data_IF_154398773563
#
_entry.id   IF_154398773563
#
_cell.length_a   1.000
_cell.length_b   1.000
_cell.length_c   1.000
_cell.angle_alpha   90.00
_cell.angle_beta   90.00
_cell.angle_gamma   90.00
#
_symmetry.space_group_name_H-M   'P 1'
#
loop_
_entity.id
_entity.type
_entity.pdbx_description
1 polymer ?
#
# COMPACT_ATOMS: atom_id res chain seq x y z
N UNK A 1 2.36 -22.36 6.73
CA UNK A 1 3.33 -21.32 7.42
C UNK A 1 1.87 -20.67 8.36
N UNK A 2 1.76 -20.15 9.69
CA UNK A 2 0.99 -19.57 10.07
C UNK A 2 0.92 -18.39 10.06
N UNK A 3 0.90 -17.07 9.82
CA UNK A 3 0.98 -16.07 10.11
C UNK A 3 0.83 -15.51 11.72
N UNK A 4 1.70 -15.03 12.50
CA UNK A 4 0.92 -14.43 13.66
C UNK A 4 0.21 -13.07 13.51
N UNK A 5 0.86 -12.06 12.81
CA UNK A 5 0.55 -10.73 12.64
C UNK A 5 0.84 -9.86 11.03
N UNK A 6 0.33 -9.02 10.99
CA UNK A 6 0.65 -8.56 10.05
C UNK A 6 0.36 -6.74 9.36
N UNK A 7 1.26 -6.10 8.97
CA UNK A 7 1.37 -4.47 8.63
C UNK A 7 0.84 -4.46 7.30
N UNK A 8 -0.29 -3.84 7.05
CA UNK A 8 -0.45 -3.14 5.90
C UNK A 8 -0.71 -1.97 5.55
N UNK A 9 0.25 -1.20 4.63
CA UNK A 9 0.17 -0.11 4.41
C UNK A 9 -0.49 0.44 2.86
N UNK A 10 -1.50 0.36 3.36
CA UNK A 10 -2.89 1.20 2.23
C UNK A 10 -3.11 -0.09 1.31
N UNK A 11 -3.64 -1.09 1.79
CA UNK A 11 -3.75 -2.51 1.49
C UNK A 11 -4.69 -2.34 0.21
N UNK A 12 -5.18 -2.79 -1.02
CA UNK A 12 -6.10 -2.74 -2.02
C UNK A 12 -6.79 -4.09 -2.01
N UNK A 13 -7.56 -4.28 -1.97
CA UNK A 13 -8.32 -6.22 -1.67
C UNK A 13 -9.29 -6.22 -2.76
N UNK A 14 -10.02 -4.99 -2.79
CA UNK A 14 -11.21 -5.06 -4.36
C UNK A 14 -10.72 -5.61 -5.34
N UNK A 15 -11.29 -5.54 -6.28
CA UNK A 15 -10.95 -6.20 -8.02
C UNK A 15 -10.82 -4.21 -8.36
N UNK A 16 -10.07 -3.95 -9.46
CA UNK A 16 -10.04 -2.85 -10.25
C UNK A 16 -10.95 -2.62 -10.89
N UNK A 17 -11.02 -1.01 -10.65
CA UNK A 17 -12.07 -0.29 -10.63
C UNK A 17 -12.08 -0.29 -12.33
N UNK A 18 -13.16 0.33 -12.84
CA UNK A 18 -13.06 1.13 -14.43
C UNK A 18 -11.78 2.15 -14.71
N UNK A 19 -12.04 3.15 -13.93
CA UNK A 19 -11.41 4.17 -13.96
C UNK A 19 -9.58 3.75 -13.86
N UNK A 20 -9.48 3.26 -12.74
CA UNK A 20 -7.89 2.38 -12.71
C UNK A 20 -7.41 1.52 -13.86
N UNK A 21 -8.16 0.49 -14.41
CA UNK A 21 -8.39 -0.51 -15.20
C UNK A 21 -7.49 0.57 -16.18
N UNK A 22 -8.53 1.23 -16.90
CA UNK A 22 -8.59 2.30 -17.97
C UNK A 22 -6.99 2.90 -18.18
N UNK A 23 -6.48 4.18 -16.84
CA UNK A 23 -5.22 3.94 -16.98
C UNK A 23 -3.92 3.06 -16.53
N UNK A 24 -4.09 2.09 -16.09
CA UNK A 24 -3.24 1.00 -15.72
C UNK A 24 -3.20 0.35 -17.21
N UNK A 25 -4.05 0.15 -18.01
CA UNK A 25 -4.22 -0.60 -19.45
C UNK A 25 -3.51 0.39 -19.88
N UNK A 26 -3.69 1.57 -20.39
CA UNK A 26 -2.83 2.67 -21.23
C UNK A 26 -1.36 2.77 -20.14
N UNK A 27 -0.91 2.28 -19.36
CA UNK A 27 0.04 2.55 -18.65
C UNK A 27 1.33 1.16 -18.95
N UNK A 28 0.45 -0.25 -18.88
CA UNK A 28 1.40 -1.44 -19.78
C UNK A 28 1.34 -1.17 -21.10
N UNK A 29 0.31 -0.98 -21.78
CA UNK A 29 0.57 -0.54 -23.52
C UNK A 29 1.54 0.52 -23.71
N UNK A 30 2.06 1.56 -23.12
CA UNK A 30 3.10 2.16 -23.21
C UNK A 30 4.31 1.42 -22.95
N UNK A 31 4.58 1.12 -21.78
CA UNK A 31 5.41 -0.02 -20.88
C UNK A 31 6.02 -1.22 -22.23
N UNK A 32 5.00 -1.86 -22.78
CA UNK A 32 4.87 -2.53 -23.81
C UNK A 32 6.18 -2.05 -25.04
N UNK A 33 5.77 -1.20 -25.29
CA UNK A 33 5.70 -0.05 -26.69
C UNK A 33 7.46 0.78 -26.65
N UNK A 34 7.37 1.44 -25.56
CA UNK A 34 8.06 2.83 -25.59
C UNK A 34 8.70 2.49 -24.08
N UNK A 35 8.51 1.54 -23.32
CA UNK A 35 9.54 0.98 -21.84
C UNK A 35 8.67 2.40 -20.84
N UNK A 36 9.79 2.86 -19.83
CA UNK A 36 9.46 3.69 -18.87
C UNK A 36 9.42 5.70 -19.76
N UNK A 37 8.61 5.94 -20.40
CA UNK A 37 7.87 7.41 -20.49
C UNK A 37 7.62 8.16 -19.83
N UNK A 38 7.82 9.38 -19.70
CA UNK A 38 7.71 10.52 -19.11
C UNK A 38 5.74 10.60 -18.26
N UNK A 39 5.09 10.18 -19.11
CA UNK A 39 3.63 10.05 -18.65
C UNK A 39 3.56 8.71 -17.88
N UNK A 40 4.00 7.34 -18.06
CA UNK A 40 3.91 6.82 -17.45
C UNK A 40 4.73 7.04 -15.99
N UNK A 41 5.97 7.32 -15.59
CA UNK A 41 6.36 7.75 -14.34
C UNK A 41 5.19 8.94 -13.61
N UNK A 42 4.74 9.58 -14.48
CA UNK A 42 3.86 10.41 -13.79
C UNK A 42 2.80 9.85 -12.81
N UNK A 43 1.96 9.18 -14.05
CA UNK A 43 1.21 7.19 -13.88
C UNK A 43 1.02 6.79 -12.15
N UNK A 44 2.83 6.22 -12.09
CA UNK A 44 3.01 5.91 -11.41
C UNK A 44 3.28 6.64 -9.63
N UNK A 45 4.04 7.99 -9.81
CA UNK A 45 3.51 8.86 -9.22
C UNK A 45 2.43 9.06 -8.70
N UNK A 46 1.39 9.60 -9.09
CA UNK A 46 0.11 9.62 -8.85
C UNK A 46 -0.63 8.30 -8.37
N UNK A 47 -0.15 6.92 -8.31
CA UNK A 47 -0.49 6.31 -8.25
C UNK A 47 -0.21 6.11 -6.04
N UNK A 48 0.76 6.59 -6.50
CA UNK A 48 1.81 5.68 -5.32
C UNK A 48 2.23 7.39 -3.96
N UNK A 49 2.07 8.72 -4.51
CA UNK A 49 2.20 9.39 -3.59
C UNK A 49 0.93 10.38 -3.17
N UNK A 50 0.85 10.96 -2.27
CA UNK A 50 0.21 12.54 -2.35
C UNK A 50 0.27 13.56 -3.06
N UNK A 51 -1.01 14.37 -3.09
CA UNK A 51 -0.44 15.70 -4.00
C UNK A 51 0.31 16.50 -3.43
N UNK A 52 1.09 16.59 -2.10
CA UNK A 52 2.27 17.10 -1.50
C UNK A 52 3.73 15.95 -1.85
N UNK A 53 3.37 14.96 -1.68
CA UNK A 53 4.11 14.03 -2.49
C UNK A 53 4.52 14.28 -3.81
N UNK A 54 3.51 14.36 -4.55
CA UNK A 54 3.78 14.70 -5.81
C UNK A 54 4.74 15.72 -6.28
N UNK A 55 4.58 16.84 -5.44
CA UNK A 55 5.21 18.48 -5.97
C UNK A 55 6.52 18.42 -6.57
N UNK A 56 6.77 19.11 -7.86
CA UNK A 56 7.84 19.20 -8.44
C UNK A 56 9.17 19.52 -7.56
N UNK A 57 9.07 20.39 -6.16
CA UNK A 57 9.99 20.11 -5.44
C UNK A 57 10.19 19.11 -4.48
N UNK A 58 9.65 18.29 -4.12
CA UNK A 58 9.53 17.51 -3.14
C UNK A 58 10.87 16.40 -3.43
N UNK A 59 12.10 16.08 -2.74
CA UNK A 59 12.87 15.13 -2.63
C UNK A 59 12.51 14.22 -2.86
N UNK A 60 11.32 13.45 -2.19
CA UNK A 60 10.58 12.13 -2.74
C UNK A 60 10.16 12.03 -3.62
N UNK A 61 10.05 12.97 -4.88
CA UNK A 61 9.21 12.85 -6.08
C UNK A 61 10.40 12.87 -7.16
N UNK A 62 11.65 13.89 -6.67
CA UNK A 62 12.46 13.80 -7.66
C UNK A 62 13.59 12.17 -7.42
N UNK A 63 13.70 12.24 -6.40
CA UNK A 63 14.17 10.61 -6.28
C UNK A 63 13.46 9.45 -7.09
N UNK A 64 11.93 9.09 -6.78
CA UNK A 64 11.09 8.30 -7.41
C UNK A 64 11.51 8.53 -8.95
N UNK A 65 11.50 9.64 -9.51
CA UNK A 65 11.68 9.83 -10.65
C UNK A 65 13.15 9.25 -11.42
N UNK A 66 14.23 9.08 -10.84
CA UNK A 66 15.73 8.98 -10.89
C UNK A 66 15.52 7.65 -10.90
N UNK A 67 15.06 7.36 -9.67
CA UNK A 67 15.35 5.63 -9.43
C UNK A 67 13.97 4.73 -10.27
N UNK A 68 12.80 5.29 -10.65
CA UNK A 68 11.91 4.27 -11.68
C UNK A 68 12.68 4.35 -13.58
N UNK A 69 13.42 5.54 -13.49
CA UNK A 69 13.95 5.25 -14.76
C UNK A 69 14.91 4.94 -14.92
N UNK A 70 15.80 3.87 -14.07
CA UNK A 70 17.02 2.90 -13.80
C UNK A 70 16.38 1.75 -14.04
N UNK A 71 15.59 1.55 -13.19
CA UNK A 71 14.16 -0.09 -13.21
C UNK A 71 14.21 -0.27 -14.80
N UNK A 72 14.40 -1.79 -14.54
CA UNK A 72 13.61 -2.34 -15.54
C UNK A 72 12.14 -2.30 -15.79
N UNK A 73 11.84 -2.26 -17.28
CA UNK A 73 10.76 -2.14 -17.86
C UNK A 73 9.90 -2.97 -17.93
N UNK A 74 10.76 -4.60 -17.91
CA UNK A 74 9.52 -5.36 -17.83
C UNK A 74 9.14 -5.93 -16.30
N UNK A 75 10.33 -5.94 -15.48
CA UNK A 75 9.54 -6.29 -13.88
C UNK A 75 8.27 -5.62 -13.48
N UNK A 76 8.68 -3.73 -14.09
CA UNK A 76 7.21 -3.09 -13.97
C UNK A 76 6.11 -3.34 -14.62
N UNK A 77 6.31 -3.97 -15.96
CA UNK A 77 5.52 -4.53 -17.01
C UNK A 77 4.62 -5.77 -16.00
N UNK A 78 5.09 -6.65 -15.92
CA UNK A 78 4.62 -7.58 -15.04
C UNK A 78 3.89 -7.25 -13.78
N UNK A 79 4.62 -6.45 -12.88
CA UNK A 79 3.58 -5.94 -12.07
C UNK A 79 2.40 -5.47 -11.92
N UNK A 80 2.61 -4.34 -13.30
CA UNK A 80 1.14 -3.80 -13.48
C UNK A 80 0.49 -4.91 -13.68
N UNK A 81 0.69 -5.94 -14.38
CA UNK A 81 -0.36 -6.84 -15.20
C UNK A 81 -0.94 -7.39 -13.78
N UNK A 82 0.08 -8.08 -13.17
CA UNK A 82 -0.68 -8.73 -11.78
C UNK A 82 -1.11 -7.99 -10.78
N UNK A 83 -0.99 -7.16 -10.44
CA UNK A 83 -1.82 -5.62 -10.21
C UNK A 83 -3.32 -5.80 -10.58
N UNK A 84 -3.67 -6.07 -12.24
CA UNK A 84 -4.48 -5.82 -12.70
C UNK A 84 -4.96 -7.09 -12.75
N UNK A 85 -4.40 -7.98 -12.69
CA UNK A 85 -4.96 -9.48 -12.54
C UNK A 85 -5.89 -9.91 -10.68
N UNK A 86 -5.52 -8.69 -10.05
CA UNK A 86 -5.93 -9.11 -8.48
C UNK A 86 -7.62 -9.67 -8.47
N UNK A 87 -7.76 -10.54 -7.67
CA UNK A 87 -8.95 -10.84 -6.76
C UNK A 87 -10.11 -10.22 -6.30
N UNK A 88 -11.13 -10.38 -5.90
CA UNK A 88 -11.59 -9.70 -4.62
C UNK A 88 -11.32 -10.55 -3.54
N UNK A 89 -10.39 -10.26 -2.61
CA UNK A 89 -10.44 -10.80 -1.46
C UNK A 89 -10.70 -10.10 0.00
N UNK A 90 -11.67 -9.74 -0.15
CA UNK A 90 -12.44 -8.53 0.96
C UNK A 90 -13.12 -9.71 1.75
N UNK A 91 -13.90 -10.48 1.08
CA UNK A 91 -14.39 -11.94 2.05
C UNK A 91 -13.47 -12.86 2.46
N UNK A 92 -12.24 -12.99 1.65
CA UNK A 92 -11.30 -14.36 2.41
C UNK A 92 -10.93 -13.18 3.62
N UNK A 93 -10.67 -12.13 3.66
CA UNK A 93 -10.08 -11.07 4.59
C UNK A 93 -10.88 -11.48 6.23
N UNK A 94 -11.99 -11.78 5.85
CA UNK A 94 -13.16 -12.20 7.25
C UNK A 94 -12.61 -13.77 7.60
N UNK A 95 -11.88 -14.35 7.19
CA UNK A 95 -11.42 -15.61 7.82
C UNK A 95 -10.15 -15.59 8.18
N UNK A 96 -9.52 -14.31 8.33
CA UNK A 96 -8.03 -14.04 8.99
C UNK A 96 -8.76 -14.21 10.37
N UNK A 97 -8.93 -15.58 11.01
CA UNK A 97 -9.08 -15.58 12.27
C UNK A 97 -8.15 -15.21 13.39
N UNK A 98 -7.18 -15.95 13.03
CA UNK A 98 -5.81 -16.27 14.02
C UNK A 98 -4.40 -14.93 13.43
N UNK A 99 -4.70 -14.17 12.74
CA UNK A 99 -3.94 -13.40 12.06
C UNK A 99 -3.78 -11.59 12.90
N UNK A 100 -2.54 -11.22 13.76
CA UNK A 100 -3.44 -9.84 14.05
C UNK A 100 -2.73 -8.81 13.05
N UNK A 101 -3.49 -7.84 12.53
CA UNK A 101 -3.93 -6.57 11.54
C UNK A 101 -3.47 -5.81 12.01
N UNK A 102 -2.27 -4.58 11.39
CA UNK A 102 -2.85 -3.47 11.58
C UNK A 102 -2.62 -2.93 10.09
N UNK A 103 -3.94 -2.22 9.83
CA UNK A 103 -3.73 -1.47 8.39
C UNK A 103 -3.50 0.29 8.87
N UNK A 104 -2.65 0.39 7.92
CA UNK A 104 -2.71 2.33 7.72
C UNK A 104 -2.75 2.43 6.50
N UNK A 105 -4.11 3.19 6.69
CA UNK A 105 -4.71 4.30 5.47
C UNK A 105 -3.73 5.15 4.76
N UNK A 106 -3.34 5.49 3.79
CA UNK A 106 -3.09 6.82 3.75
C UNK A 106 -4.80 7.43 2.71
N UNK A 107 -4.57 8.93 3.50
CA UNK A 107 -6.31 9.18 3.09
C UNK A 107 -6.32 10.00 1.57
N UNK A 108 -5.16 10.07 1.08
CA UNK A 108 -5.17 10.58 -0.22
C UNK A 108 -4.36 9.91 -1.42
N UNK A 109 -4.84 8.45 -0.97
CA UNK A 109 -4.53 7.14 -1.92
C UNK A 109 -5.79 6.92 -2.59
N UNK A 110 -5.46 6.54 -3.95
CA UNK A 110 -6.94 5.95 -4.69
C UNK A 110 -7.47 4.85 -4.16
N UNK A 111 -6.43 4.24 -3.12
CA UNK A 111 -6.94 3.05 -2.68
C UNK A 111 -7.51 3.20 -0.92
N UNK A 112 -8.20 4.17 -0.35
CA UNK A 112 -8.09 4.68 0.70
C UNK A 112 -9.54 3.94 1.54
N UNK A 113 -10.69 3.75 -0.22
CA UNK A 113 -11.40 3.48 0.20
C UNK A 113 -11.91 1.69 0.62
N UNK A 114 -10.54 1.27 -0.24
CA UNK A 114 -10.20 -0.58 -0.41
C UNK A 114 -10.05 -0.43 1.22
N UNK A 115 -9.28 0.40 1.88
CA UNK A 115 -8.87 0.12 3.57
C UNK A 115 -10.07 -0.22 4.03
N UNK A 116 -11.19 0.93 4.05
CA UNK A 116 -12.42 1.15 4.79
C UNK A 116 -12.90 -0.16 5.17
N UNK A 117 -13.57 -1.11 3.52
CA UNK A 117 -14.05 -2.11 3.44
C UNK A 117 -13.45 -2.94 3.67
N UNK A 118 -12.14 -3.08 3.96
CA UNK A 118 -11.41 -4.12 4.34
C UNK A 118 -10.94 -3.80 5.99
N UNK A 119 -11.47 -2.83 6.57
CA UNK A 119 -11.35 -2.55 7.89
C UNK A 119 -12.67 -2.54 8.77
N UNK A 120 -13.70 -2.60 7.91
CA UNK A 120 -15.22 -3.02 8.10
C UNK A 120 -15.43 -5.05 8.46
N UNK A 121 -14.11 -5.02 7.60
CA UNK A 121 -14.56 -6.63 7.48
C UNK A 121 -13.47 -7.55 8.24
N UNK A 122 -12.83 -6.91 8.55
CA UNK A 122 -11.49 -7.78 9.78
C UNK A 122 -12.19 -7.74 11.37
N UNK A 123 -12.09 -8.89 11.74
CA UNK A 123 -12.19 -9.41 13.10
C UNK A 123 -11.59 -8.01 14.24
N UNK A 124 -12.72 -7.04 14.67
CA UNK A 124 -12.06 -5.78 15.24
C UNK A 124 -11.19 -6.59 16.22
N UNK A 125 -11.18 -7.58 17.13
CA UNK A 125 -10.87 -7.79 18.37
C UNK A 125 -9.13 -8.25 18.10
N UNK A 126 -8.87 -8.82 16.98
CA UNK A 126 -7.21 -8.50 16.42
C UNK A 126 -6.94 -7.44 15.46
N UNK A 127 -7.86 -6.44 15.11
CA UNK A 127 -7.45 -5.85 13.98
C UNK A 127 -7.72 -3.99 14.70
N UNK A 128 -6.39 -3.36 14.55
CA UNK A 128 -6.55 -1.84 14.35
C UNK A 128 -6.35 -1.40 12.98
N UNK A 129 -6.52 0.01 13.17
CA UNK A 129 -6.92 0.46 12.14
C UNK A 129 -6.36 2.03 12.14
N UNK A 130 -5.11 2.62 11.32
CA UNK A 130 -5.22 4.21 10.95
C UNK A 130 -5.20 4.61 10.25
N UNK A 131 -6.12 5.75 10.32
CA UNK A 131 -5.48 6.99 9.01
C UNK A 131 -4.40 7.85 9.27
N UNK A 132 -4.05 8.09 7.98
CA UNK A 132 -2.79 9.02 7.80
C UNK A 132 -2.92 10.13 7.43
N UNK A 133 -3.32 11.29 7.73
CA UNK A 133 -3.55 12.77 6.83
C UNK A 133 -2.25 13.08 6.14
N UNK A 134 -2.63 13.49 4.98
CA UNK A 134 -2.05 14.18 3.97
C UNK A 134 -1.17 13.29 3.26
N UNK A 135 -1.14 11.90 3.21
CA UNK A 135 -0.37 10.38 2.73
C UNK A 135 -1.18 9.93 1.31
N UNK A 136 -0.16 9.37 0.46
CA UNK A 136 -1.10 8.55 -0.60
C UNK A 136 -0.47 7.45 0.17
N UNK A 137 -0.28 6.52 -0.82
CA UNK A 137 -0.29 4.47 -1.44
C UNK A 137 0.83 4.38 0.03
N UNK A 138 2.02 5.00 -0.73
CA UNK A 138 3.41 4.68 -0.12
C UNK A 138 3.32 5.61 1.65
N UNK A 139 2.99 5.65 2.58
CA UNK A 139 2.65 5.66 3.49
C UNK A 139 4.29 6.02 4.35
N UNK A 140 4.50 5.07 4.45
CA UNK A 140 6.28 4.73 4.74
C UNK A 140 7.26 5.71 4.30
N UNK A 141 6.94 6.03 3.14
CA UNK A 141 7.62 7.38 2.75
C UNK A 141 7.59 8.82 2.39
N UNK A 142 6.20 8.76 2.62
CA UNK A 142 5.83 10.15 2.86
C UNK A 142 5.97 10.34 4.08
N UNK A 143 5.25 9.99 5.26
CA UNK A 143 5.24 10.00 6.78
C UNK A 143 5.49 9.39 7.50
N UNK A 144 6.76 8.41 7.63
CA UNK A 144 7.44 7.26 8.47
C UNK A 144 6.64 7.19 9.61
N UNK A 145 7.27 8.69 11.04
CA UNK A 145 7.33 9.04 11.81
C UNK A 145 5.97 9.03 12.03
N UNK A 146 4.91 9.36 11.52
CA UNK A 146 3.47 8.61 11.71
C UNK A 146 2.82 7.30 12.22
N UNK A 147 3.81 6.64 11.58
CA UNK A 147 3.49 5.33 11.84
C UNK A 147 4.04 4.36 12.95
N UNK A 148 5.21 4.85 13.34
CA UNK A 148 6.18 4.74 14.62
C UNK A 148 5.15 3.82 15.83
N UNK A 149 4.38 4.77 16.24
CA UNK A 149 3.63 5.03 17.68
C UNK A 149 3.01 3.15 17.37
N UNK A 150 2.43 2.78 15.92
CA UNK A 150 1.41 2.23 16.20
C UNK A 150 1.59 1.07 15.58
N UNK A 151 2.87 1.03 15.04
CA UNK A 151 3.59 -0.06 15.14
C UNK A 151 3.90 -0.52 16.52
N UNK A 152 4.79 0.08 17.56
CA UNK A 152 5.30 0.17 18.50
C UNK A 152 4.03 -0.74 19.13
N UNK A 153 2.73 -0.05 18.98
CA UNK A 153 1.51 -0.37 19.87
C UNK A 153 1.18 -1.97 19.45
N UNK A 154 1.20 -1.86 18.16
CA UNK A 154 0.74 -3.38 17.69
C UNK A 154 1.61 -4.28 18.23
N UNK A 155 2.94 -4.12 18.01
CA UNK A 155 3.55 -5.12 18.44
C UNK A 155 3.50 -5.62 20.06
N UNK A 156 3.51 -4.08 20.83
CA UNK A 156 3.64 -4.79 22.26
C UNK A 156 1.64 -5.39 22.87
N UNK A 157 1.05 -5.14 21.93
CA UNK A 157 -0.66 -6.02 22.06
C UNK A 157 -0.36 -7.43 21.30
N UNK A 158 0.98 -7.41 20.08
CA UNK A 158 0.71 -9.26 20.10
C UNK A 158 1.71 -9.74 21.30
N UNK A 159 3.10 -9.33 21.98
CA UNK A 159 3.57 -9.13 22.76
C UNK A 159 2.58 -9.88 24.52
N UNK A 160 1.48 -9.18 24.54
CA UNK A 160 0.68 -10.01 25.42
C UNK A 160 -0.10 -10.67 25.40
N UNK A 161 -0.40 -11.20 23.84
CA UNK A 161 -0.78 -12.89 23.45
C UNK A 161 -0.26 -13.57 23.41
N UNK A 162 1.59 -13.07 24.16
CA UNK A 162 2.17 -14.14 23.93
C UNK A 162 3.19 -14.43 22.71
N UNK A 163 2.56 -13.39 21.81
CA UNK A 163 3.78 -13.69 20.58
C UNK A 163 4.77 -12.46 20.61
N UNK A 164 6.09 -13.26 20.36
CA UNK A 164 7.09 -12.40 20.11
C UNK A 164 7.62 -11.55 21.48
N UNK A 165 7.44 -12.35 22.58
CA UNK A 165 8.01 -12.17 23.67
C UNK A 165 9.24 -11.40 23.85
N UNK A 166 10.15 -12.05 23.10
CA UNK A 166 11.56 -11.66 23.16
C UNK A 166 12.00 -10.51 22.32
N UNK A 167 11.00 -9.60 21.60
CA UNK A 167 11.38 -8.23 21.05
C UNK A 167 11.57 -7.41 21.74
N UNK A 168 12.79 -6.21 21.59
CA UNK A 168 12.92 -5.85 22.44
C UNK A 168 11.95 -4.27 22.17
N UNK A 169 10.99 -4.04 22.11
CA UNK A 169 9.66 -3.43 21.44
C UNK A 169 10.39 -1.85 22.17
N UNK A 170 11.06 -1.07 21.70
CA UNK A 170 11.99 0.04 22.54
C UNK A 170 10.89 1.13 21.84
#
# INVERSE_FOLDING_TARGET
AMVAGAILVTPFASKAGWVEWGYCKAAIATLRVYGITPWVREYLLSRLFSVKGRGNHSDLSQTFRRDIQSRDSSGLLHMLQAVMRREDILEDVKQLKECNLLIIAGDQSDFYQDCLEMNLRVNKSRAAYIEVMGSGTVVSEENPERMVSSIQQFLRGMQYYGIGSSWNVQ
#
